data_IF_909766836767
#
_entry.id   IF_909766836767
#
_cell.length_a   1.000
_cell.length_b   1.000
_cell.length_c   1.000
_cell.angle_alpha   90.00
_cell.angle_beta   90.00
_cell.angle_gamma   90.00
#
_symmetry.space_group_name_H-M   'P 1'
#
loop_
_entity.id
_entity.type
_entity.pdbx_description
1 polymer ?
#
# COMPACT_ATOMS: atom_id res chain seq x y z
N UNK A 1 -29.41 -4.07 -9.50
CA UNK A 1 -29.22 -3.26 -11.06
C UNK A 1 -29.53 -1.58 -10.81
N UNK A 2 -29.07 -1.08 -10.36
CA UNK A 2 -29.04 0.54 -10.42
C UNK A 2 -27.96 1.23 -11.02
N UNK A 3 -26.75 0.36 -10.75
CA UNK A 3 -25.89 0.81 -10.74
C UNK A 3 -25.15 1.35 -12.65
N UNK A 4 -25.57 0.06 -13.20
CA UNK A 4 -25.53 0.24 -14.32
C UNK A 4 -26.00 0.93 -14.99
N UNK A 5 -27.51 1.25 -15.01
CA UNK A 5 -28.44 1.81 -15.40
C UNK A 5 -28.23 3.62 -15.40
N UNK A 6 -27.62 3.51 -14.08
CA UNK A 6 -27.28 5.11 -14.08
C UNK A 6 -26.45 5.43 -14.77
N UNK A 7 -24.96 4.53 -14.91
CA UNK A 7 -24.02 4.86 -15.79
C UNK A 7 -24.94 4.99 -17.44
N UNK A 8 -25.30 4.01 -17.77
CA UNK A 8 -26.16 4.45 -19.18
C UNK A 8 -26.70 5.37 -19.54
N UNK A 9 -27.14 6.09 -18.51
CA UNK A 9 -28.16 7.70 -18.65
C UNK A 9 -26.81 8.61 -18.94
N UNK A 10 -25.97 8.42 -17.43
CA UNK A 10 -24.99 9.20 -17.67
C UNK A 10 -24.48 9.54 -19.24
N UNK A 11 -24.13 8.36 -20.01
CA UNK A 11 -23.30 8.13 -20.80
C UNK A 11 -24.06 8.82 -22.13
N UNK A 12 -25.22 8.21 -21.84
CA UNK A 12 -26.18 9.05 -22.70
C UNK A 12 -26.36 10.62 -22.92
N UNK A 13 -26.09 10.58 -21.83
CA UNK A 13 -26.35 12.79 -21.28
C UNK A 13 -25.13 12.99 -21.81
N UNK A 14 -23.95 12.79 -22.03
CA UNK A 14 -22.81 12.94 -22.21
C UNK A 14 -22.63 13.11 -23.93
N UNK A 15 -23.25 12.05 -24.41
CA UNK A 15 -23.34 11.89 -26.14
C UNK A 15 -24.51 13.05 -26.19
N UNK A 16 -25.47 13.23 -25.98
CA UNK A 16 -26.26 14.13 -26.41
C UNK A 16 -25.84 15.77 -26.49
N UNK A 17 -25.25 15.70 -25.31
CA UNK A 17 -24.59 17.30 -25.35
C UNK A 17 -23.36 17.04 -26.04
N UNK A 18 -22.89 16.55 -26.55
CA UNK A 18 -21.34 16.24 -27.49
C UNK A 18 -21.74 16.78 -28.81
N UNK A 19 -23.30 15.94 -29.33
CA UNK A 19 -23.87 16.37 -30.70
C UNK A 19 -24.13 17.53 -30.61
N UNK A 20 -24.66 18.34 -29.57
CA UNK A 20 -25.24 19.71 -29.29
C UNK A 20 -24.13 20.51 -29.59
N UNK A 21 -23.40 19.91 -28.84
CA UNK A 21 -22.01 21.03 -28.86
C UNK A 21 -21.30 20.85 -30.53
N UNK A 22 -21.32 20.24 -30.70
CA UNK A 22 -20.80 19.92 -32.15
C UNK A 22 -21.79 20.83 -33.20
N UNK A 23 -22.52 20.65 -33.30
CA UNK A 23 -23.88 21.47 -33.99
C UNK A 23 -23.58 23.17 -33.99
N UNK A 24 -23.40 23.28 -32.78
CA UNK A 24 -23.43 24.93 -32.71
C UNK A 24 -21.59 25.06 -32.30
N UNK A 25 -20.75 24.46 -32.71
CA UNK A 25 -19.13 24.77 -32.64
C UNK A 25 -18.80 25.57 -33.43
N UNK A 26 -18.89 24.91 -34.77
CA UNK A 26 -18.90 25.60 -36.47
C UNK A 26 -20.08 27.15 -36.38
N UNK A 27 -20.62 27.46 -35.56
CA UNK A 27 -20.92 28.57 -35.97
C UNK A 27 -20.80 29.53 -34.90
N UNK A 28 -19.46 29.39 -34.13
CA UNK A 28 -19.12 30.00 -32.94
C UNK A 28 -17.89 30.70 -33.67
N UNK A 29 -18.25 32.29 -33.07
CA UNK A 29 -16.60 33.22 -33.56
C UNK A 29 -15.60 33.50 -32.59
N UNK A 30 -14.65 33.04 -32.38
CA UNK A 30 -14.30 32.42 -33.90
C UNK A 30 -14.92 30.33 -33.78
N UNK A 31 -14.87 29.83 -35.00
CA UNK A 31 -15.54 28.83 -35.16
C UNK A 31 -14.53 27.63 -34.05
N UNK A 32 -15.00 26.99 -33.41
CA UNK A 32 -14.58 25.67 -32.52
C UNK A 32 -14.73 24.09 -33.35
N UNK A 33 -13.44 23.41 -33.15
CA UNK A 33 -13.53 22.23 -33.71
C UNK A 33 -14.62 21.16 -33.11
N UNK A 34 -15.16 20.69 -33.59
CA UNK A 34 -16.02 19.47 -33.17
C UNK A 34 -15.60 18.34 -32.60
N UNK A 35 -15.85 17.91 -31.63
CA UNK A 35 -15.50 17.04 -30.38
C UNK A 35 -15.90 15.34 -30.66
N UNK A 36 -15.00 14.43 -30.75
CA UNK A 36 -15.31 13.29 -30.62
C UNK A 36 -15.48 12.26 -29.23
N UNK A 37 -16.45 11.58 -28.79
CA UNK A 37 -16.51 11.05 -27.26
C UNK A 37 -15.27 10.47 -26.96
N UNK A 38 -14.19 9.98 -27.63
CA UNK A 38 -13.17 9.45 -27.33
C UNK A 38 -12.34 10.51 -26.44
N UNK A 39 -12.66 11.61 -27.12
CA UNK A 39 -11.14 12.94 -26.84
C UNK A 39 -12.30 13.68 -25.20
N UNK A 40 -13.56 13.38 -25.47
CA UNK A 40 -13.91 13.97 -24.06
C UNK A 40 -14.04 13.28 -22.75
N UNK A 41 -13.60 11.80 -23.32
CA UNK A 41 -13.57 10.69 -22.17
C UNK A 41 -11.61 10.94 -21.86
N UNK A 42 -10.96 11.61 -22.84
CA UNK A 42 -9.51 11.78 -22.95
C UNK A 42 -9.11 12.92 -21.66
N UNK A 43 -10.26 13.97 -21.57
CA UNK A 43 -10.11 15.12 -21.18
C UNK A 43 -10.85 15.22 -19.73
N UNK A 44 -11.52 14.12 -19.58
CA UNK A 44 -12.33 14.17 -18.07
C UNK A 44 -11.15 14.14 -16.80
N UNK A 45 -10.30 13.42 -17.27
CA UNK A 45 -9.36 13.69 -16.09
C UNK A 45 -8.40 14.68 -15.66
N UNK A 46 -8.57 16.28 -17.42
CA UNK A 46 -7.46 17.12 -16.85
C UNK A 46 -9.35 17.85 -16.38
N UNK A 47 -10.44 17.89 -16.28
CA UNK A 47 -11.86 18.74 -15.95
C UNK A 47 -12.14 18.11 -14.31
N UNK A 48 -10.93 16.57 -13.81
CA UNK A 48 -10.80 17.18 -12.14
C UNK A 48 -10.07 17.77 -11.49
N UNK A 49 -9.14 18.58 -12.08
CA UNK A 49 -8.80 19.88 -11.61
C UNK A 49 -9.12 21.07 -11.99
N UNK A 50 -10.10 21.50 -10.85
CA UNK A 50 -11.33 22.75 -10.58
C UNK A 50 -10.66 24.40 -11.44
N UNK A 51 -8.99 23.87 -10.88
CA UNK A 51 -8.27 24.72 -11.42
C UNK A 51 -8.06 25.44 -12.45
N UNK A 52 -8.20 24.18 -13.69
CA UNK A 52 -8.13 24.59 -14.76
C UNK A 52 -9.34 25.03 -15.50
N UNK A 53 -10.32 24.65 -14.73
CA UNK A 53 -11.39 25.58 -15.64
C UNK A 53 -11.40 26.74 -15.30
N UNK A 54 -10.97 27.74 -14.86
CA UNK A 54 -10.74 29.61 -14.80
C UNK A 54 -9.66 29.69 -15.22
N UNK A 55 -8.83 28.77 -16.12
CA UNK A 55 -7.82 29.46 -16.22
C UNK A 55 -8.35 29.57 -18.16
N UNK A 56 -8.20 31.13 -18.60
CA UNK A 56 -8.14 31.26 -19.79
C UNK A 56 -7.29 30.53 -20.80
N UNK A 57 -6.06 30.36 -20.28
CA UNK A 57 -5.04 29.49 -21.31
C UNK A 57 -5.47 28.28 -22.22
N UNK A 58 -5.18 28.63 -23.59
CA UNK A 58 -4.99 27.21 -24.11
C UNK A 58 -4.25 25.81 -23.28
N UNK A 59 -5.18 25.32 -22.41
CA UNK A 59 -4.66 23.95 -21.59
C UNK A 59 -3.98 22.86 -22.59
N UNK A 60 -4.98 22.95 -23.56
CA UNK A 60 -5.36 21.81 -24.41
C UNK A 60 -4.07 21.66 -25.14
N UNK A 61 -3.08 23.07 -25.59
CA UNK A 61 -1.88 23.01 -26.41
C UNK A 61 -0.55 23.12 -25.38
N UNK A 62 -0.93 22.65 -24.41
CA UNK A 62 0.34 22.67 -23.35
C UNK A 62 0.82 20.90 -23.53
N UNK A 63 2.39 20.83 -23.44
CA UNK A 63 2.83 19.28 -23.70
C UNK A 63 2.21 18.34 -22.62
N UNK A 64 2.07 18.92 -21.16
CA UNK A 64 1.16 18.06 -20.26
C UNK A 64 -0.30 17.61 -20.58
N UNK A 65 -0.79 18.54 -21.06
CA UNK A 65 -2.03 18.20 -21.66
C UNK A 65 -2.41 16.88 -22.49
N UNK A 66 -1.09 16.69 -23.27
CA UNK A 66 -1.24 15.33 -24.35
C UNK A 66 -1.28 14.31 -23.33
N UNK A 67 -2.06 13.09 -23.96
CA UNK A 67 -2.49 11.88 -23.17
C UNK A 67 -1.29 11.12 -22.99
N UNK A 68 -0.35 11.12 -24.24
CA UNK A 68 0.82 10.30 -23.99
C UNK A 68 2.27 10.72 -23.77
N UNK A 69 2.08 12.04 -23.14
CA UNK A 69 3.34 12.94 -22.97
C UNK A 69 2.84 13.00 -20.97
N UNK A 70 1.54 12.79 -20.74
CA UNK A 70 0.80 12.58 -19.40
C UNK A 70 1.17 11.33 -18.63
N UNK A 71 1.52 10.47 -20.17
CA UNK A 71 1.73 8.86 -19.15
C UNK A 71 2.97 8.84 -18.89
N UNK A 72 3.22 9.62 -19.91
CA UNK A 72 5.08 9.10 -20.08
C UNK A 72 5.75 9.77 -18.24
N UNK A 73 5.19 11.23 -18.71
CA UNK A 73 5.28 12.00 -17.52
C UNK A 73 4.95 11.44 -16.23
N UNK A 74 4.11 10.20 -16.00
CA UNK A 74 3.53 9.82 -14.73
C UNK A 74 4.16 8.94 -14.21
N UNK A 75 4.82 8.25 -15.67
CA UNK A 75 5.69 6.75 -15.61
C UNK A 75 7.12 7.03 -15.17
N UNK A 76 7.66 8.20 -15.81
CA UNK A 76 8.80 8.69 -14.91
C UNK A 76 8.87 8.93 -13.76
N UNK A 77 7.72 10.42 -13.16
CA UNK A 77 7.86 10.47 -11.70
C UNK A 77 7.55 9.13 -10.70
N UNK A 78 6.81 8.45 -11.53
CA UNK A 78 6.58 6.95 -10.57
C UNK A 78 7.94 5.97 -10.12
N UNK A 79 8.74 6.33 -11.28
CA UNK A 79 10.61 6.07 -11.38
C UNK A 79 11.20 6.74 -10.61
N UNK A 80 11.24 8.24 -10.70
CA UNK A 80 11.82 9.17 -9.82
C UNK A 80 11.66 9.10 -8.61
N UNK A 81 10.18 9.09 -8.22
CA UNK A 81 9.68 9.04 -6.47
C UNK A 81 10.23 7.53 -5.95
N UNK A 82 10.24 6.34 -6.90
CA UNK A 82 10.94 5.03 -6.35
C UNK A 82 11.83 5.12 -5.78
N UNK A 83 12.53 5.62 -6.60
CA UNK A 83 14.09 5.72 -5.39
C UNK A 83 13.99 6.65 -4.35
N UNK A 84 13.44 7.80 -4.35
CA UNK A 84 13.45 8.56 -2.86
C UNK A 84 12.55 7.40 -2.02
N UNK A 85 11.68 6.57 -2.43
CA UNK A 85 10.97 5.59 -1.66
C UNK A 85 11.74 4.56 -0.98
N UNK A 86 12.63 4.06 -1.67
CA UNK A 86 13.49 3.02 -1.68
C UNK A 86 14.07 3.87 -0.20
N UNK A 87 14.73 4.58 -0.38
CA UNK A 87 15.53 5.74 0.49
C UNK A 87 14.52 5.77 1.90
N UNK A 88 13.52 5.73 2.24
CA UNK A 88 12.80 6.43 2.75
C UNK A 88 12.36 5.30 3.36
N UNK A 89 12.01 4.57 2.63
CA UNK A 89 11.56 2.84 3.47
C UNK A 89 12.93 2.42 4.04
N UNK A 90 13.73 2.47 3.90
CA UNK A 90 15.22 2.40 4.43
C UNK A 90 15.16 2.65 6.10
N UNK A 91 14.78 4.23 6.35
CA UNK A 91 14.57 4.52 7.50
C UNK A 91 13.18 4.08 8.19
N UNK A 92 12.34 3.49 7.65
CA UNK A 92 11.23 3.07 7.91
C UNK A 92 10.96 1.75 8.77
N UNK A 93 12.17 1.16 8.08
CA UNK A 93 12.51 -0.30 8.12
C UNK A 93 13.10 -0.58 10.10
N UNK A 94 13.60 0.40 9.46
CA UNK A 94 14.73 1.04 11.07
C UNK A 94 13.88 1.11 12.33
N UNK A 95 12.84 2.19 12.24
CA UNK A 95 12.36 2.55 12.92
C UNK A 95 11.23 1.38 13.32
N UNK A 96 10.70 0.93 12.34
CA UNK A 96 9.65 -0.42 12.87
C UNK A 96 10.04 -1.65 13.67
N UNK A 97 11.61 -2.12 13.22
CA UNK A 97 12.26 -2.63 14.08
C UNK A 97 12.34 -2.82 15.77
N UNK A 98 13.07 -1.17 15.65
CA UNK A 98 13.48 -0.52 16.86
C UNK A 98 11.99 -0.33 17.98
N UNK A 99 10.71 -0.30 17.01
CA UNK A 99 9.48 -0.20 18.19
C UNK A 99 8.83 -1.45 18.37
N UNK A 100 9.27 -2.26 17.41
CA UNK A 100 9.03 -3.99 18.15
C UNK A 100 9.31 -4.59 18.95
N UNK A 101 10.91 -4.10 18.97
CA UNK A 101 12.00 -4.52 19.92
C UNK A 101 11.57 -3.65 21.50
N UNK A 102 11.07 -2.57 21.11
CA UNK A 102 11.14 -1.80 22.52
C UNK A 102 9.85 -2.09 23.07
N UNK A 103 8.38 -2.52 22.30
CA UNK A 103 7.40 -3.14 22.75
C UNK A 103 7.42 -4.25 23.83
N UNK A 104 8.19 -4.92 23.06
CA UNK A 104 8.48 -6.38 23.61
C UNK A 104 9.15 -6.49 24.73
N UNK A 105 10.06 -5.51 25.01
CA UNK A 105 11.22 -5.07 25.91
C UNK A 105 10.13 -4.73 27.23
N UNK A 106 9.72 -3.94 27.08
CA UNK A 106 8.70 -2.79 27.66
C UNK A 106 7.12 -4.05 28.25
N UNK A 107 6.83 -4.68 27.37
CA UNK A 107 5.57 -5.41 28.05
C UNK A 107 6.50 -6.64 28.92
N UNK A 108 7.41 -7.07 28.72
CA UNK A 108 8.38 -8.17 29.50
C UNK A 108 8.55 -7.69 31.03
N UNK A 109 9.55 -6.18 30.55
CA UNK A 109 9.37 -5.67 31.88
C UNK A 109 8.42 -4.86 33.12
N UNK A 110 7.23 -4.75 32.19
CA UNK A 110 5.97 -4.82 33.32
C UNK A 110 5.79 -5.85 33.75
N UNK A 111 5.40 -7.02 33.03
CA UNK A 111 5.63 -8.38 33.89
C UNK A 111 6.28 -8.19 35.06
N UNK A 112 7.52 -8.55 34.86
CA UNK A 112 8.04 -9.08 35.64
C UNK A 112 8.20 -7.68 36.87
N UNK A 113 8.12 -6.59 36.38
CA UNK A 113 7.88 -5.73 38.04
C UNK A 113 6.86 -6.75 38.55
N UNK A 114 5.44 -6.39 38.49
CA UNK A 114 4.49 -6.63 38.46
C UNK A 114 4.53 -8.10 38.91
N UNK A 115 4.89 -9.14 38.54
CA UNK A 115 5.35 -10.63 39.51
C UNK A 115 6.35 -10.09 40.26
N UNK A 116 6.81 -9.71 40.54
CA UNK A 116 7.96 -8.93 41.82
C UNK A 116 7.59 -8.17 42.80
N UNK A 117 5.99 -7.34 42.68
CA UNK A 117 5.29 -7.06 43.80
C UNK A 117 4.38 -7.61 44.26
N UNK A 118 3.86 -8.15 43.52
CA UNK A 118 2.56 -9.46 43.72
C UNK A 118 2.48 -10.71 43.33
N UNK A 119 2.79 -11.65 43.39
CA UNK A 119 3.33 -13.02 42.46
C UNK A 119 1.63 -13.70 42.35
N UNK A 120 0.62 -13.91 43.08
CA UNK A 120 -0.55 -13.80 42.41
C UNK A 120 -1.57 -12.51 41.59
N UNK A 121 -0.65 -11.83 41.10
CA UNK A 121 -1.23 -10.64 40.40
C UNK A 121 -2.12 -10.70 39.27
N UNK A 122 -3.11 -10.93 39.50
CA UNK A 122 -4.45 -10.85 38.28
C UNK A 122 -3.84 -10.22 36.54
N UNK A 123 -3.85 -9.19 37.02
CA UNK A 123 -2.64 -8.17 36.44
C UNK A 123 -2.03 -8.46 35.42
N UNK A 124 -0.86 -9.23 36.40
CA UNK A 124 0.48 -9.93 35.16
C UNK A 124 -0.30 -10.78 34.19
N UNK A 125 -0.90 -11.67 34.91
CA UNK A 125 -1.76 -12.52 34.17
C UNK A 125 -2.30 -12.41 32.90
N UNK A 126 -3.13 -11.45 32.99
CA UNK A 126 -4.02 -10.97 31.76
C UNK A 126 -2.86 -10.06 30.76
N UNK A 127 -2.03 -9.45 31.25
CA UNK A 127 -0.60 -8.62 30.64
C UNK A 127 0.02 -9.72 29.82
N UNK A 128 0.44 -11.55 30.70
CA UNK A 128 0.89 -12.43 29.63
C UNK A 128 0.15 -12.96 28.41
N UNK A 129 -1.30 -12.68 29.02
CA UNK A 129 -1.82 -13.23 27.90
C UNK A 129 -2.14 -12.48 26.55
N UNK A 130 -2.13 -11.16 26.83
CA UNK A 130 -2.03 -9.66 26.07
C UNK A 130 -0.57 -9.95 25.21
N UNK A 131 0.70 -10.18 25.86
CA UNK A 131 1.79 -10.10 25.04
C UNK A 131 1.84 -11.80 24.31
N UNK A 132 1.49 -12.09 24.50
CA UNK A 132 1.34 -13.60 24.06
C UNK A 132 1.02 -13.43 22.52
N UNK A 133 -0.50 -12.90 22.49
CA UNK A 133 -0.86 -12.06 20.84
C UNK A 133 0.07 -11.75 19.98
N UNK A 134 0.74 -10.13 21.00
CA UNK A 134 1.02 -9.34 20.29
C UNK A 134 2.72 -9.72 19.82
N UNK A 135 3.24 -10.21 20.52
CA UNK A 135 4.81 -11.26 20.23
C UNK A 135 4.22 -12.20 19.01
N UNK A 136 3.50 -12.73 18.86
CA UNK A 136 2.95 -13.77 17.62
C UNK A 136 3.10 -12.54 16.09
N UNK A 137 2.45 -11.23 16.66
CA UNK A 137 2.37 -10.03 15.40
C UNK A 137 3.66 -9.71 15.08
N UNK A 138 4.30 -9.49 16.53
CA UNK A 138 6.28 -9.00 16.88
C UNK A 138 6.83 -9.95 15.70
N UNK A 139 6.79 -10.92 16.12
CA UNK A 139 7.29 -12.54 15.31
C UNK A 139 6.80 -12.09 13.51
N UNK A 140 5.64 -12.33 13.30
CA UNK A 140 5.43 -11.89 12.12
C UNK A 140 6.59 -10.51 11.83
N UNK A 141 6.44 -9.68 11.91
CA UNK A 141 6.94 -8.38 11.94
C UNK A 141 8.84 -8.94 11.61
N UNK A 142 9.35 -9.47 12.54
CA UNK A 142 10.69 -9.98 12.52
C UNK A 142 11.00 -10.60 11.30
N UNK A 143 10.36 -11.86 11.03
CA UNK A 143 10.14 -12.82 10.02
C UNK A 143 10.52 -11.83 8.66
N UNK A 144 9.51 -10.46 8.15
CA UNK A 144 9.66 -9.72 6.96
C UNK A 144 10.15 -8.90 7.26
N UNK A 145 10.84 -8.68 7.76
CA UNK A 145 11.96 -7.38 8.08
C UNK A 145 13.24 -8.26 7.76
N UNK A 146 12.88 -9.25 8.40
CA UNK A 146 14.32 -10.14 8.20
C UNK A 146 14.70 -10.39 6.48
N UNK A 147 13.46 -10.59 5.79
CA UNK A 147 12.98 -11.14 4.34
C UNK A 147 14.22 -9.70 3.75
N UNK A 148 13.25 -8.38 4.26
CA UNK A 148 13.82 -7.13 3.39
C UNK A 148 14.59 -7.00 3.25
N UNK A 149 15.82 -6.74 4.59
CA UNK A 149 16.85 -7.30 4.70
C UNK A 149 18.35 -7.97 3.99
N UNK A 150 17.40 -8.98 3.54
CA UNK A 150 17.94 -10.05 1.98
C UNK A 150 17.55 -9.59 1.28
N UNK A 151 17.11 -8.85 0.63
CA UNK A 151 16.32 -8.19 -0.86
C UNK A 151 18.43 -7.57 -1.14
N UNK A 152 18.39 -8.13 -2.67
CA UNK A 152 19.58 -7.34 -3.52
C UNK A 152 18.72 -6.13 -3.36
N UNK A 153 19.92 -4.82 -3.12
CA UNK A 153 19.81 -3.36 -3.13
C UNK A 153 19.42 -2.63 -1.81
N UNK A 154 19.14 -3.44 -0.62
CA UNK A 154 18.67 -3.29 0.65
C UNK A 154 20.38 -2.38 1.00
N UNK A 155 20.16 -1.17 1.88
CA UNK A 155 20.91 0.02 1.83
C UNK A 155 20.32 0.69 3.15
N UNK A 156 19.95 0.01 4.40
CA UNK A 156 19.58 0.88 5.49
C UNK A 156 20.38 -0.04 7.07
N UNK A 157 19.67 0.28 8.04
CA UNK A 157 20.27 0.08 8.73
C UNK A 157 20.41 -1.80 9.36
N UNK A 158 21.09 -2.26 9.40
CA UNK A 158 21.33 -3.51 10.01
C UNK A 158 21.55 -3.64 11.56
N UNK A 159 20.07 -4.36 12.19
CA UNK A 159 21.14 -4.19 13.84
C UNK A 159 21.70 -5.38 13.91
N UNK A 160 23.07 -4.73 15.14
CA UNK A 160 23.96 -5.61 15.33
C UNK A 160 22.88 -6.79 16.14
N UNK A 161 23.19 -7.76 15.69
CA UNK A 161 22.75 -9.14 16.04
C UNK A 161 23.53 -8.77 17.31
N UNK A 162 23.20 -8.87 18.58
CA UNK A 162 23.68 -9.52 19.67
C UNK A 162 23.50 -10.95 19.96
N UNK A 163 24.43 -11.74 19.61
CA UNK A 163 24.22 -13.17 19.33
C UNK A 163 24.36 -13.69 20.52
N UNK A 164 23.06 -13.68 21.51
CA UNK A 164 23.36 -14.49 22.90
C UNK A 164 22.23 -15.75 22.66
N UNK A 165 23.38 -16.39 21.77
CA UNK A 165 22.82 -17.91 21.75
C UNK A 165 23.33 -18.48 23.36
N UNK A 166 22.27 -18.58 23.82
CA UNK A 166 22.22 -19.61 25.04
C UNK A 166 21.63 -21.18 24.04
N UNK A 167 22.57 -21.96 24.13
CA UNK A 167 22.18 -23.27 23.98
C UNK A 167 21.42 -23.71 25.55
N UNK A 168 20.38 -24.43 25.24
CA UNK A 168 19.29 -24.68 26.17
C UNK A 168 19.17 -26.29 25.71
N UNK A 169 19.80 -27.15 26.71
CA UNK A 169 19.98 -28.48 26.02
C UNK A 169 18.81 -29.45 25.69
N UNK A 170 18.85 -30.28 24.78
CA UNK A 170 17.72 -31.54 24.88
C UNK A 170 17.39 -31.80 26.65
N UNK A 171 16.09 -32.47 26.24
CA UNK A 171 15.33 -33.77 27.37
C UNK A 171 13.88 -32.91 27.32
N UNK A 172 13.20 -34.36 26.59
CA UNK A 172 12.65 -35.37 26.23
C UNK A 172 11.30 -35.43 26.23
N UNK A 173 10.80 -36.30 25.11
CA UNK A 173 9.28 -36.73 25.24
C UNK A 173 8.00 -36.64 25.96
N UNK A 174 7.41 -36.13 25.52
CA UNK A 174 5.89 -35.82 25.52
C UNK A 174 4.95 -36.20 24.55
N UNK A 175 4.53 -37.30 23.96
CA UNK A 175 3.51 -37.43 23.37
C UNK A 175 1.96 -36.99 22.92
N UNK A 176 1.73 -36.39 22.29
CA UNK A 176 0.39 -35.27 21.90
C UNK A 176 0.00 -35.17 20.85
N UNK A 177 -0.47 -36.14 19.80
CA UNK A 177 -0.87 -35.75 18.26
C UNK A 177 -2.10 -34.56 18.38
N UNK A 178 -1.94 -33.73 17.56
CA UNK A 178 -3.94 -32.93 16.91
C UNK A 178 -3.40 -32.82 15.64
N UNK A 179 -4.92 -33.29 15.14
CA UNK A 179 -4.52 -33.40 13.79
C UNK A 179 -4.39 -31.87 13.01
N UNK A 180 -3.94 -31.85 12.15
CA UNK A 180 -4.10 -31.13 10.93
C UNK A 180 -5.01 -30.64 10.55
N UNK A 181 -5.74 -29.07 10.44
CA UNK A 181 -6.65 -28.24 9.82
C UNK A 181 -6.44 -27.53 9.01
N UNK A 182 -5.58 -27.72 7.98
CA UNK A 182 -4.62 -27.23 7.10
C UNK A 182 -5.51 -25.88 5.86
N UNK A 183 -6.64 -24.88 6.38
CA UNK A 183 -7.30 -25.03 5.15
C UNK A 183 -7.56 -22.54 5.00
N UNK A 184 -6.46 -22.12 5.17
CA UNK A 184 -5.91 -20.71 5.59
C UNK A 184 -4.63 -20.16 4.75
N UNK A 185 -3.51 -21.07 4.35
CA UNK A 185 -2.96 -20.77 3.54
C UNK A 185 -3.05 -20.02 2.32
N UNK A 186 -3.74 -20.17 1.61
CA UNK A 186 -4.47 -20.49 0.09
C UNK A 186 -4.79 -18.69 -0.69
N UNK A 187 -4.74 -17.89 -0.02
CA UNK A 187 -5.29 -16.84 -0.66
C UNK A 187 -3.68 -15.73 -0.45
N UNK A 188 -2.84 -15.57 0.07
CA UNK A 188 -1.15 -15.16 -0.22
C UNK A 188 -0.96 -15.52 -1.31
N UNK A 189 -0.81 -16.44 -2.35
CA UNK A 189 -0.01 -16.91 -3.48
C UNK A 189 -0.29 -16.34 -4.34
N UNK A 190 -1.60 -15.91 -4.42
CA UNK A 190 -1.96 -15.11 -6.10
C UNK A 190 -1.99 -13.98 -6.24
N UNK A 191 -0.72 -12.98 -6.06
CA UNK A 191 -0.24 -11.89 -6.21
C UNK A 191 0.99 -12.14 -6.83
N UNK A 192 1.81 -13.25 -6.74
CA UNK A 192 3.06 -13.49 -7.27
C UNK A 192 2.92 -13.83 -8.84
N UNK A 193 2.36 -14.90 -8.78
CA UNK A 193 1.97 -15.31 -10.59
C UNK A 193 1.11 -14.15 -11.59
N UNK A 194 0.92 -12.75 -10.99
CA UNK A 194 0.91 -11.65 -12.14
C UNK A 194 1.89 -10.83 -12.21
N UNK A 195 2.97 -11.43 -11.83
CA UNK A 195 4.32 -10.38 -11.71
C UNK A 195 5.51 -11.18 -12.67
N UNK A 196 4.51 -12.09 -12.90
CA UNK A 196 5.95 -13.49 -14.08
C UNK A 196 5.70 -13.28 -15.30
N UNK A 197 4.19 -12.66 -15.59
CA UNK A 197 3.86 -12.64 -16.82
C UNK A 197 3.82 -11.54 -17.86
N UNK A 198 4.37 -10.23 -17.19
CA UNK A 198 4.73 -9.07 -17.64
C UNK A 198 6.34 -8.75 -18.18
N UNK A 199 7.22 -10.08 -18.73
CA UNK A 199 8.42 -10.08 -19.53
C UNK A 199 8.46 -10.71 -20.45
#
# INVERSE_FOLDING_TARGET
KYISRAIARRSATICNALEKYNKMAPLQIPPRPILNYAEVVGYATLGEFTLLKYSCHDLLAKPWAVPETREMSAKYFKLVRSHEEITRLNVEIGHLDAWVEYDDKKMLEVIKMLVADDPPSLLAAELRKQYSVHHRINNAHHCRLHKIRQLKGYSGPIPVMQHDFAEEGQDDEGSGDPEENDELGDKASCLEDTISCIR
#
